data_IF_486666059152
#
_entry.id   IF_486666059152
#
_cell.length_a   1.000
_cell.length_b   1.000
_cell.length_c   1.000
_cell.angle_alpha   90.00
_cell.angle_beta   90.00
_cell.angle_gamma   90.00
#
_symmetry.space_group_name_H-M   'P 1'
#
loop_
_entity.id
_entity.type
_entity.pdbx_description
1 polymer ?
#
# COMPACT_ATOMS: atom_id res chain seq x y z
N UNK A 1 20.50 -3.05 9.15
CA UNK A 1 19.25 -4.36 9.11
C UNK A 1 18.87 -4.42 7.68
N UNK A 2 19.65 -5.28 6.59
CA UNK A 2 18.66 -5.03 5.69
C UNK A 2 17.41 -5.62 5.42
N UNK A 3 16.51 -5.29 5.25
CA UNK A 3 15.47 -6.23 5.38
C UNK A 3 14.82 -7.01 3.92
N UNK A 4 14.78 -7.97 4.33
CA UNK A 4 15.26 -8.84 2.67
C UNK A 4 13.87 -8.66 1.93
N UNK A 5 12.23 -8.26 2.37
CA UNK A 5 11.85 -8.16 2.05
C UNK A 5 11.27 -7.07 0.84
N UNK A 6 12.42 -6.42 0.51
CA UNK A 6 12.78 -4.97 -0.09
C UNK A 6 12.89 -5.83 -1.78
N UNK A 7 13.36 -6.94 -1.90
CA UNK A 7 13.90 -7.65 -3.13
C UNK A 7 13.10 -8.55 -3.90
N UNK A 8 11.73 -8.80 -2.69
CA UNK A 8 10.87 -9.84 -3.92
C UNK A 8 9.57 -9.13 -4.32
N UNK A 9 9.54 -7.89 -3.85
CA UNK A 9 8.06 -7.27 -4.52
C UNK A 9 8.19 -6.36 -5.82
N UNK A 10 7.71 -6.27 -6.63
CA UNK A 10 8.32 -6.38 -8.17
C UNK A 10 7.39 -4.71 -7.87
N UNK A 11 8.01 -4.04 -8.13
CA UNK A 11 7.31 -2.53 -7.91
C UNK A 11 6.34 -2.02 -9.23
N UNK A 12 5.50 -1.56 -8.59
CA UNK A 12 4.67 -0.95 -10.17
C UNK A 12 5.50 0.37 -10.84
N UNK A 13 5.05 0.71 -12.14
CA UNK A 13 6.05 1.38 -12.51
C UNK A 13 5.89 2.91 -11.79
N UNK A 14 6.49 3.25 -11.87
CA UNK A 14 6.71 5.00 -11.29
C UNK A 14 6.37 4.95 -9.74
N UNK A 15 7.02 3.51 -9.03
CA UNK A 15 7.12 3.40 -7.41
C UNK A 15 8.89 3.40 -7.22
N UNK A 16 9.09 3.84 -6.33
CA UNK A 16 10.23 4.19 -5.27
C UNK A 16 10.43 3.25 -4.03
N UNK A 17 11.67 2.39 -3.45
CA UNK A 17 11.54 1.79 -2.67
C UNK A 17 10.65 2.22 -1.58
N UNK A 18 11.14 3.14 -0.75
CA UNK A 18 11.32 4.22 0.30
C UNK A 18 9.52 4.63 -0.31
N UNK A 19 8.86 4.87 -0.88
CA UNK A 19 7.30 4.57 -0.95
C UNK A 19 6.74 3.49 -1.27
N UNK A 20 7.56 2.58 -1.28
CA UNK A 20 6.60 1.44 -0.89
C UNK A 20 6.87 0.96 0.50
N UNK A 21 7.48 0.97 1.70
CA UNK A 21 7.86 1.04 2.72
C UNK A 21 6.81 1.46 3.39
N UNK A 22 6.60 3.37 2.85
CA UNK A 22 5.42 3.92 3.27
C UNK A 22 4.06 3.60 3.22
N UNK A 23 4.37 3.25 1.71
CA UNK A 23 2.81 2.47 1.81
C UNK A 23 2.38 1.39 2.39
N UNK A 24 3.00 0.36 2.46
CA UNK A 24 3.23 -0.46 3.58
C UNK A 24 2.24 -0.35 5.12
N UNK A 25 3.08 0.51 5.62
CA UNK A 25 3.05 1.43 7.24
C UNK A 25 1.58 1.95 6.72
N UNK A 26 1.26 2.84 5.68
CA UNK A 26 0.42 3.45 5.31
C UNK A 26 -0.74 2.86 5.51
N UNK A 27 -0.94 1.48 4.52
CA UNK A 27 -2.00 0.13 4.71
C UNK A 27 -2.19 -0.09 6.13
N UNK A 28 -1.46 -0.48 6.36
CA UNK A 28 -1.46 -1.40 8.02
C UNK A 28 -2.22 -0.42 9.46
N UNK A 29 -1.85 0.93 8.63
CA UNK A 29 -2.44 2.03 9.47
C UNK A 29 -3.66 2.52 9.63
N UNK A 30 -3.59 3.14 8.48
CA UNK A 30 -5.60 3.31 7.85
C UNK A 30 -6.08 2.54 7.68
N UNK A 31 -5.77 1.12 7.25
CA UNK A 31 -6.48 0.01 6.48
C UNK A 31 -6.50 0.08 4.99
N UNK A 32 -6.12 -1.34 4.84
CA UNK A 32 -6.26 -1.46 2.86
C UNK A 32 -7.67 -0.77 2.10
N UNK A 33 -7.64 -0.46 1.64
CA UNK A 33 -8.53 0.08 0.31
C UNK A 33 -9.15 1.53 1.11
N UNK A 34 -8.42 2.13 2.06
CA UNK A 34 -8.52 3.39 2.40
C UNK A 34 -7.58 4.54 1.70
N UNK A 35 -7.52 4.27 0.43
CA UNK A 35 -6.95 5.20 -0.45
C UNK A 35 -6.92 6.22 -0.13
N UNK A 36 -8.37 7.24 -0.18
CA UNK A 36 -8.37 8.93 0.19
C UNK A 36 -7.70 9.12 1.75
N UNK A 37 -8.11 8.22 2.66
CA UNK A 37 -7.03 8.80 4.20
C UNK A 37 -5.93 8.68 4.08
N UNK A 38 -5.12 7.48 2.78
CA UNK A 38 -3.65 7.47 3.12
C UNK A 38 -3.42 9.02 2.09
N UNK A 39 -4.06 9.33 0.88
CA UNK A 39 -3.98 10.34 0.43
C UNK A 39 -3.53 11.68 0.96
N UNK A 40 -4.82 11.73 1.89
CA UNK A 40 -4.69 13.18 2.89
C UNK A 40 -4.08 13.28 3.99
N UNK A 41 -3.72 11.99 4.71
CA UNK A 41 -2.02 12.43 5.12
C UNK A 41 -1.17 12.82 4.83
N UNK A 42 -1.30 12.75 3.53
CA UNK A 42 0.35 13.32 2.84
C UNK A 42 1.57 12.64 2.60
N UNK A 43 1.52 11.29 2.74
CA UNK A 43 2.92 10.54 3.07
C UNK A 43 3.01 10.04 1.90
N UNK A 44 2.22 9.75 0.91
CA UNK A 44 2.86 9.48 -0.32
C UNK A 44 2.48 10.76 -1.51
N UNK A 45 2.78 11.75 -1.79
CA UNK A 45 2.46 12.98 -2.60
C UNK A 45 2.69 11.74 -4.44
N UNK A 46 1.74 12.60 -5.31
CA UNK A 46 1.72 12.65 -6.43
C UNK A 46 0.80 11.14 -6.49
N UNK A 47 1.03 10.39 -5.76
CA UNK A 47 0.22 9.38 -5.71
C UNK A 47 -1.00 9.02 -6.13
N UNK A 48 -1.45 8.61 -7.61
CA UNK A 48 -3.23 8.66 -7.42
C UNK A 48 -4.18 7.14 -6.51
N UNK A 49 -5.40 6.78 -6.48
CA UNK A 49 -5.78 5.58 -5.68
C UNK A 49 -5.56 4.09 -6.67
N UNK A 50 -5.71 4.41 -8.03
CA UNK A 50 -4.88 3.24 -9.39
C UNK A 50 -3.77 3.12 -9.07
N UNK A 51 -2.28 3.68 -8.57
CA UNK A 51 -1.16 3.25 -8.41
C UNK A 51 -1.16 2.75 -6.50
N UNK A 52 -1.72 3.33 -5.98
CA UNK A 52 -2.26 2.40 -4.62
C UNK A 52 -2.31 1.42 -4.57
N UNK A 53 -3.80 0.80 -5.56
CA UNK A 53 -4.24 0.07 -5.66
C UNK A 53 -3.56 -1.14 -6.12
N UNK A 54 -2.93 -0.87 -7.50
CA UNK A 54 -2.19 -1.64 -7.88
C UNK A 54 -0.51 -2.57 -7.00
N UNK A 55 -0.23 -1.17 -6.72
CA UNK A 55 0.95 -2.05 -5.98
C UNK A 55 0.57 -2.33 -4.31
N UNK A 56 -0.36 -1.98 -3.80
CA UNK A 56 -0.98 -3.00 -2.75
C UNK A 56 -1.38 -4.49 -3.03
N UNK A 57 -1.57 -5.18 -4.33
CA UNK A 57 -2.08 -6.20 -5.63
C UNK A 57 -0.35 -6.64 -4.89
N UNK A 58 0.27 -5.92 -5.56
CA UNK A 58 1.86 -6.43 -5.77
C UNK A 58 2.39 -6.81 -4.52
N UNK A 59 2.33 -5.99 -3.41
CA UNK A 59 2.85 -6.31 -1.66
C UNK A 59 2.01 -7.13 -1.31
N UNK A 60 1.10 -7.27 -1.68
CA UNK A 60 0.25 -8.91 -0.87
C UNK A 60 -0.04 -9.92 -1.72
N UNK A 61 0.89 -9.81 -2.81
CA UNK A 61 0.90 -11.26 -3.81
C UNK A 61 -0.46 -11.73 -4.23
N UNK A 62 -1.38 -10.75 -4.57
CA UNK A 62 -2.66 -11.11 -5.03
C UNK A 62 -3.57 -9.86 -5.77
N UNK A 63 -4.29 -10.12 -6.77
CA UNK A 63 -5.01 -9.17 -7.36
C UNK A 63 -5.92 -8.71 -6.71
N UNK A 64 -6.86 -9.55 -6.57
CA UNK A 64 -8.25 -9.01 -5.76
C UNK A 64 -7.96 -8.92 -4.46
N UNK A 65 -8.23 -7.93 -4.21
CA UNK A 65 -8.66 -7.07 -2.84
C UNK A 65 -9.45 -7.18 -2.37
N UNK A 66 -10.54 -8.02 -2.17
CA UNK A 66 -11.86 -8.14 -2.11
C UNK A 66 -12.05 -8.54 -0.18
N UNK A 67 -11.11 -9.47 0.01
CA UNK A 67 -11.17 -10.22 0.86
C UNK A 67 -10.56 -9.48 1.95
N UNK A 68 -9.35 -8.17 2.09
CA UNK A 68 -8.45 -7.47 3.17
C UNK A 68 -8.75 -5.77 2.38
N UNK A 69 -10.43 -5.32 1.89
CA UNK A 69 -10.37 -4.19 2.18
C UNK A 69 -11.00 -4.00 4.04
N UNK A 70 -10.70 -2.87 4.36
CA UNK A 70 -10.90 -2.21 5.72
C UNK A 70 -10.46 -2.79 6.73
N UNK A 71 -9.51 -3.84 6.51
CA UNK A 71 -8.71 -4.69 7.83
C UNK A 71 -7.48 -4.07 7.66
N UNK A 72 -6.70 -4.06 8.66
CA UNK A 72 -5.24 -3.37 9.33
C UNK A 72 -4.67 -4.44 9.36
N UNK A 73 -3.99 -5.23 8.65
CA UNK A 73 -3.47 -6.13 8.50
C UNK A 73 -1.96 -6.05 8.47
N UNK A 74 -1.01 -7.24 8.81
CA UNK A 74 0.49 -7.41 8.55
C UNK A 74 0.92 -7.93 7.49
N UNK A 75 1.24 -6.71 6.73
CA UNK A 75 1.43 -6.98 5.30
C UNK A 75 2.53 -7.90 4.68
N UNK A 76 3.39 -7.98 5.64
CA UNK A 76 4.12 -9.46 5.24
C UNK A 76 4.13 -10.61 5.41
N UNK A 77 3.16 -10.80 6.81
CA UNK A 77 2.38 -12.05 6.98
C UNK A 77 1.38 -12.76 5.57
N UNK A 78 0.91 -11.34 5.48
CA UNK A 78 -0.07 -12.01 4.23
C UNK A 78 0.34 -11.93 2.92
N UNK A 79 1.31 -11.24 2.42
CA UNK A 79 2.26 -11.83 1.25
C UNK A 79 3.03 -12.93 1.35
N UNK A 80 3.46 -12.99 2.73
CA UNK A 80 4.34 -14.58 2.73
C UNK A 80 3.03 -15.82 2.47
N UNK A 81 1.93 -15.69 3.15
CA UNK A 81 0.91 -16.52 2.90
C UNK A 81 0.50 -16.62 1.65
N UNK A 82 -0.16 -15.36 1.09
CA UNK A 82 0.23 -15.91 -0.57
C UNK A 82 1.33 -16.10 -1.24
N UNK A 83 1.96 -15.80 -0.89
CA UNK A 83 3.56 -16.74 -1.86
C UNK A 83 3.31 -18.48 -1.81
N UNK A 84 2.84 -18.64 -0.55
CA UNK A 84 2.94 -20.13 -0.10
C UNK A 84 1.85 -21.12 -0.62
N UNK A 85 1.04 -20.07 -1.45
CA UNK A 85 -0.24 -20.68 -1.78
C UNK A 85 -0.15 -21.49 -2.94
N UNK A 86 -0.63 -22.95 -2.67
CA UNK A 86 -0.13 -23.52 -3.79
C UNK A 86 -1.72 -24.24 -4.28
N UNK A 87 -1.78 -24.72 -5.83
CA UNK A 87 -3.04 -24.96 -6.81
C UNK A 87 -3.37 -23.89 -7.21
N UNK A 88 -2.95 -22.43 -6.90
CA UNK A 88 -3.78 -21.38 -7.53
C UNK A 88 -2.84 -20.66 -9.02
N UNK A 89 -3.50 -20.05 -9.58
CA UNK A 89 -2.82 -19.63 -10.83
C UNK A 89 -2.13 -17.55 -10.56
N UNK A 90 -1.44 -17.86 -11.14
CA UNK A 90 -0.53 -16.49 -11.10
C UNK A 90 -0.79 -15.99 -12.35
N UNK A 91 -0.71 -14.38 -12.04
CA UNK A 91 0.10 -13.47 -13.66
C UNK A 91 0.56 -12.49 -12.88
N UNK A 92 1.75 -12.28 -13.19
CA UNK A 92 2.87 -11.22 -13.02
C UNK A 92 2.95 -11.20 -11.66
N UNK A 93 2.91 -12.71 -10.84
CA UNK A 93 3.51 -13.01 -9.18
C UNK A 93 2.41 -12.70 -8.71
N UNK A 94 0.92 -12.29 -8.93
CA UNK A 94 -0.20 -12.43 -8.20
C UNK A 94 -1.00 -13.25 -8.55
N UNK A 95 -1.59 -13.82 -7.86
CA UNK A 95 -2.63 -14.82 -7.33
C UNK A 95 -3.87 -14.05 -8.27
N UNK A 96 -4.03 -14.73 -9.43
CA UNK A 96 -5.59 -14.19 -9.93
C UNK A 96 -6.68 -14.74 -9.63
N UNK A 97 -7.66 -14.30 -9.43
CA UNK A 97 -9.38 -15.33 -9.78
C UNK A 97 -9.38 -16.18 -10.65
N UNK A 98 -9.78 -17.18 -10.87
CA UNK A 98 -10.23 -17.78 -11.89
C UNK A 98 -11.27 -18.61 -11.81
N UNK A 99 -11.85 -18.67 -10.83
CA UNK A 99 -13.07 -18.82 -10.55
C UNK A 99 -14.11 -18.46 -10.44
N UNK A 100 -15.74 -18.49 -9.74
CA UNK A 100 -16.82 -17.47 -9.35
C UNK A 100 -16.33 -16.61 -8.22
N UNK A 101 -16.67 -15.71 -8.80
CA UNK A 101 -16.53 -14.24 -8.00
C UNK A 101 -17.11 -14.57 -5.98
N UNK A 102 -16.64 -14.37 -5.21
CA UNK A 102 -17.42 -15.72 -3.90
C UNK A 102 -18.82 -14.64 -4.09
N UNK A 103 -19.23 -15.23 -3.19
CA UNK A 103 -20.83 -14.86 -2.54
C UNK A 103 -20.32 -13.45 -1.62
N UNK A 104 -21.28 -13.33 -0.65
CA UNK A 104 -21.29 -12.24 -0.06
C UNK A 104 -20.44 -13.02 1.31
N UNK A 105 -20.90 -13.97 1.43
CA UNK A 105 -21.35 -14.76 2.83
C UNK A 105 -19.73 -15.73 2.95
N UNK A 106 -19.12 -15.95 1.90
CA UNK A 106 -17.63 -16.36 1.66
C UNK A 106 -16.71 -15.33 1.42
N UNK A 107 -17.10 -14.29 1.15
CA UNK A 107 -16.34 -12.95 1.68
C UNK A 107 -15.91 -12.38 2.52
N UNK A 108 -17.35 -12.86 3.44
CA UNK A 108 -16.79 -12.16 4.62
C UNK A 108 -16.23 -13.32 5.83
N UNK A 109 -16.61 -14.82 5.77
CA UNK A 109 -15.84 -15.99 6.31
C UNK A 109 -14.00 -15.41 5.27
N UNK A 110 -13.84 -15.14 4.30
CA UNK A 110 -12.20 -14.83 4.26
C UNK A 110 -11.87 -13.70 4.59
N UNK A 111 -12.43 -12.66 4.99
CA UNK A 111 -12.23 -11.08 5.87
C UNK A 111 -11.97 -11.53 7.15
N UNK A 112 -13.19 -12.11 8.14
CA UNK A 112 -12.74 -13.26 9.02
C UNK A 112 -11.55 -14.34 9.50
N UNK A 113 -11.12 -14.66 8.81
CA UNK A 113 -9.97 -15.29 8.39
C UNK A 113 -8.69 -14.79 8.08
N UNK A 114 -8.70 -13.69 7.31
CA UNK A 114 -8.01 -12.84 7.17
C UNK A 114 -7.17 -11.79 8.48
N UNK A 115 -8.35 -11.45 9.56
CA UNK A 115 -8.20 -10.41 10.61
C UNK A 115 -7.71 -11.70 11.59
N UNK A 116 -8.23 -12.72 11.54
CA UNK A 116 -7.62 -13.39 12.81
C UNK A 116 -6.36 -13.82 12.42
N UNK A 117 -5.98 -14.49 11.36
CA UNK A 117 -4.64 -14.94 10.88
C UNK A 117 -3.46 -13.35 10.92
N UNK A 118 -4.09 -12.58 10.49
CA UNK A 118 -3.16 -11.26 9.89
C UNK A 118 -3.23 -10.62 10.29
N UNK A 119 -4.62 -9.82 11.46
CA UNK A 119 -4.78 -8.79 11.96
C UNK A 119 -3.84 -8.20 13.31
N UNK A 120 -3.68 -6.69 13.04
CA UNK A 120 -3.20 -5.89 14.16
C UNK A 120 -4.08 -5.46 15.14
N UNK A 121 -2.97 -5.65 15.84
CA UNK A 121 -4.27 -5.10 17.21
C UNK A 121 -4.09 -3.67 17.53
N UNK A 122 -5.07 -2.92 18.42
CA UNK A 122 -5.49 -1.93 17.89
C UNK A 122 -4.99 -0.86 18.64
N UNK A 123 -3.70 -1.43 19.72
CA UNK A 123 -2.25 -1.05 19.89
C UNK A 123 -1.23 -0.44 19.04
N UNK A 124 -1.08 -1.38 18.17
CA UNK A 124 -0.16 -1.68 17.02
C UNK A 124 0.07 -0.64 16.41
N UNK A 125 -1.44 -0.76 16.14
CA UNK A 125 -1.82 0.01 14.96
C UNK A 125 -1.42 1.25 15.30
N UNK A 126 -2.05 2.28 16.44
CA UNK A 126 -1.69 3.27 17.34
C UNK A 126 -0.09 3.72 17.16
N UNK A 127 0.84 2.81 17.86
CA UNK A 127 1.96 2.70 17.57
C UNK A 127 2.67 3.17 16.16
N UNK A 128 2.48 1.98 15.06
CA UNK A 128 2.80 2.62 13.65
C UNK A 128 3.09 4.14 13.62
N UNK A 129 4.08 4.11 13.13
CA UNK A 129 4.79 5.38 12.56
C UNK A 129 5.28 5.50 11.60
N UNK A 130 4.04 6.38 10.11
CA UNK A 130 4.65 6.43 8.72
C UNK A 130 5.94 7.18 8.27
N UNK A 131 6.95 6.22 8.10
CA UNK A 131 8.29 6.77 7.65
C UNK A 131 7.92 8.40 6.72
N UNK A 132 9.02 9.32 6.79
CA UNK A 132 8.71 10.43 5.76
C UNK A 132 9.50 9.78 4.63
N UNK A 133 9.06 10.32 3.82
CA UNK A 133 9.81 10.45 2.39
C UNK A 133 10.50 11.91 2.03
N UNK A 134 12.12 11.22 1.57
CA UNK A 134 12.40 12.68 1.41
C UNK A 134 12.09 13.67 0.77
N UNK A 135 12.77 15.14 0.99
CA UNK A 135 12.14 15.92 -0.23
C UNK A 135 12.52 15.44 -1.59
N UNK A 136 13.62 15.19 -2.16
CA UNK A 136 13.94 14.75 -3.42
C UNK A 136 13.42 13.73 -3.67
N UNK A 137 12.86 12.69 -2.95
CA UNK A 137 11.83 11.56 -3.28
C UNK A 137 10.33 12.35 -3.61
N UNK A 138 9.92 12.93 -2.79
CA UNK A 138 8.76 13.98 -2.96
C UNK A 138 8.65 14.75 -4.50
N UNK A 139 9.83 15.35 -4.68
CA UNK A 139 9.83 15.93 -6.06
C UNK A 139 9.80 15.09 -7.01
N UNK A 140 10.98 14.30 -6.93
CA UNK A 140 10.77 12.65 -8.47
C UNK A 140 9.61 11.96 -8.32
N UNK A 141 8.50 11.80 -7.61
CA UNK A 141 7.41 11.40 -7.26
C UNK A 141 6.11 12.19 -8.40
N UNK A 142 6.52 13.56 -8.30
CA UNK A 142 5.14 14.03 -9.10
C UNK A 142 5.24 13.27 -10.58
N UNK A 143 4.18 13.19 -11.06
CA UNK A 143 4.23 13.14 -12.59
C UNK A 143 3.15 14.14 -13.03
N UNK A 144 3.65 14.22 -14.80
CA UNK A 144 3.07 15.90 -15.15
C UNK A 144 4.02 16.21 -16.36
N UNK A 145 3.73 17.05 -16.72
CA UNK A 145 4.51 17.83 -17.18
C UNK A 145 5.46 19.28 -16.51
N UNK A 146 6.76 19.70 -17.25
CA UNK A 146 7.41 20.18 -16.28
C UNK A 146 6.91 21.34 -15.65
N UNK A 147 5.48 22.21 -16.22
CA UNK A 147 4.85 23.33 -15.57
C UNK A 147 3.94 22.60 -13.93
N UNK A 148 3.39 21.54 -14.29
CA UNK A 148 3.00 20.82 -13.44
C UNK A 148 3.43 20.33 -12.25
N UNK A 149 5.04 19.88 -12.53
CA UNK A 149 5.46 19.48 -11.42
C UNK A 149 6.06 20.55 -10.76
N UNK A 150 6.14 21.87 -11.63
CA UNK A 150 6.54 22.93 -10.77
C UNK A 150 5.94 23.40 -10.03
N UNK A 151 4.04 23.91 -10.16
CA UNK A 151 3.51 23.66 -9.31
C UNK A 151 3.32 23.40 -8.05
N UNK A 152 3.49 22.20 -8.42
CA UNK A 152 3.38 20.72 -7.11
C UNK A 152 4.93 20.88 -6.36
N UNK A 153 5.35 21.48 -6.87
CA UNK A 153 7.09 21.96 -5.96
C UNK A 153 6.67 23.15 -5.07
N UNK A 154 6.26 24.15 -5.81
CA UNK A 154 5.99 25.07 -4.83
C UNK A 154 4.55 25.05 -3.77
N UNK A 155 3.65 24.44 -3.96
CA UNK A 155 2.89 23.83 -3.04
C UNK A 155 3.46 23.39 -1.89
N UNK A 156 4.39 22.36 -2.49
CA UNK A 156 5.05 21.80 -1.37
C UNK A 156 6.19 22.60 -0.31
N UNK A 157 6.74 22.99 -1.28
CA UNK A 157 7.82 23.82 -0.30
C UNK A 157 6.67 25.12 0.67
N UNK A 158 5.56 25.65 0.10
CA UNK A 158 4.64 26.10 1.51
C UNK A 158 4.14 25.45 2.09
N UNK A 159 3.98 24.04 2.34
CA UNK A 159 3.56 23.10 3.37
C UNK A 159 4.64 23.05 4.22
N UNK A 160 5.99 22.82 3.83
CA UNK A 160 7.31 22.61 4.57
C UNK A 160 7.62 23.78 5.69
N UNK A 161 7.09 24.74 5.02
CA UNK A 161 7.45 26.14 5.58
C UNK A 161 6.37 26.40 6.98
N UNK A 162 5.17 25.68 6.80
CA UNK A 162 4.05 26.27 7.51
C UNK A 162 4.55 25.64 8.96
N UNK A 163 5.12 24.10 8.74
CA UNK A 163 5.24 23.28 9.74
C UNK A 163 6.52 23.31 10.55
N UNK A 164 7.07 24.71 10.23
CA UNK A 164 8.03 25.22 11.29
C UNK A 164 8.26 26.20 11.95
N UNK A 165 6.78 26.47 12.24
CA UNK A 165 6.04 27.27 12.84
C UNK A 165 5.54 26.76 14.00
#
# INVERSE_FOLDING_TARGET
MNSQSLKNATLAPGWRPDEVEVLKVALMKFGIGRWRKIMQSGCLPGKTPSQLSSQTQRLLGQQSLAEYLHLHLDIDKVAKHNQNKTGVKRKSNCIVNTGKNPDPEELERLREFNREQFGLQPTDIRQLQIPKISLLSQILSFQGDPLTKLKQLYELKGRIKKQKI
#
